data_IF_373554759028
#
_entry.id   IF_373554759028
#
_cell.length_a   1.000
_cell.length_b   1.000
_cell.length_c   1.000
_cell.angle_alpha   90.00
_cell.angle_beta   90.00
_cell.angle_gamma   90.00
#
_symmetry.space_group_name_H-M   'P 1'
#
loop_
_entity.id
_entity.type
_entity.pdbx_description
1 polymer ?
#
# COMPACT_ATOMS: atom_id res chain seq x y z
N UNK A 1 5.74 -0.43 -12.77
CA UNK A 1 5.82 -1.28 -11.70
C UNK A 1 4.13 -0.77 -11.66
N UNK A 2 3.16 -1.44 -11.04
CA UNK A 2 1.53 -1.45 -11.18
C UNK A 2 1.49 -0.47 -9.81
N UNK A 3 0.92 0.71 -9.25
CA UNK A 3 0.18 1.78 -8.69
C UNK A 3 1.77 2.67 -8.05
N UNK A 4 2.91 2.89 -8.82
CA UNK A 4 4.05 3.66 -8.27
C UNK A 4 3.78 4.84 -7.42
N UNK A 5 2.02 5.61 -7.03
CA UNK A 5 2.20 6.27 -6.16
C UNK A 5 1.64 6.13 -5.24
N UNK A 6 1.10 4.97 -5.02
CA UNK A 6 0.83 3.99 -3.95
C UNK A 6 1.77 3.22 -3.34
N UNK A 7 2.52 2.57 -3.70
CA UNK A 7 3.82 1.92 -3.49
C UNK A 7 5.25 3.23 -3.04
N UNK A 8 5.04 4.78 -3.29
CA UNK A 8 5.69 5.56 -3.18
C UNK A 8 5.73 5.80 -1.38
N UNK A 9 4.09 5.52 -1.33
CA UNK A 9 3.84 5.75 0.12
C UNK A 9 3.70 4.83 0.86
N UNK A 10 3.55 3.65 0.85
CA UNK A 10 4.10 1.80 1.77
C UNK A 10 5.90 2.51 1.44
N UNK A 11 6.16 2.59 2.53
CA UNK A 11 7.27 2.26 3.33
C UNK A 11 7.51 0.69 4.36
N UNK A 12 8.90 0.94 4.87
CA UNK A 12 9.54 -0.06 5.46
C UNK A 12 8.61 -0.48 6.82
N UNK A 13 7.62 0.72 7.44
CA UNK A 13 7.14 0.91 8.36
C UNK A 13 5.64 0.49 7.95
N UNK A 14 4.40 0.04 9.04
CA UNK A 14 3.00 -0.21 8.62
C UNK A 14 2.59 1.44 8.39
N UNK A 15 1.88 1.43 7.33
CA UNK A 15 1.36 2.53 6.72
C UNK A 15 -0.39 2.24 7.00
N UNK A 16 -0.93 3.13 7.60
CA UNK A 16 -2.69 3.05 7.52
C UNK A 16 -3.44 3.29 6.59
N UNK A 17 -4.26 2.77 5.78
CA UNK A 17 -4.94 3.00 4.82
C UNK A 17 -5.76 4.49 4.77
N UNK A 18 -6.08 4.70 5.63
CA UNK A 18 -6.64 6.72 6.12
C UNK A 18 -5.52 7.26 5.61
N UNK A 19 -4.62 7.20 6.00
CA UNK A 19 -3.13 7.87 5.94
C UNK A 19 -3.04 7.82 4.51
N UNK A 20 -2.92 6.95 3.70
CA UNK A 20 -2.58 6.51 1.97
C UNK A 20 -3.59 7.07 2.05
N UNK A 21 -5.00 7.24 1.72
CA UNK A 21 -6.01 8.05 1.22
C UNK A 21 -5.51 9.71 1.19
N UNK A 22 -5.27 9.65 2.37
CA UNK A 22 -4.78 11.30 2.82
C UNK A 22 -3.69 11.62 1.65
N UNK A 23 -2.79 11.08 1.75
CA UNK A 23 -1.55 11.66 0.91
C UNK A 23 -1.87 11.70 -0.74
N UNK A 24 -2.31 10.33 -0.98
CA UNK A 24 -2.69 10.10 -2.58
C UNK A 24 -3.85 10.65 -3.37
N UNK A 25 -4.67 11.59 -2.33
CA UNK A 25 -6.01 11.86 -2.27
C UNK A 25 -7.15 10.82 -3.53
N UNK A 26 -6.48 9.29 -3.09
CA UNK A 26 -7.59 8.69 -4.16
C UNK A 26 -8.35 7.51 -2.84
N UNK A 27 -9.64 7.65 -3.48
CA UNK A 27 -10.45 6.88 -2.37
C UNK A 27 -10.30 5.77 -1.52
N UNK A 28 -10.21 5.61 -0.35
CA UNK A 28 -10.16 4.58 0.27
C UNK A 28 -10.50 3.03 -0.34
N UNK A 29 -11.93 3.08 -0.95
CA UNK A 29 -12.08 1.95 -1.95
C UNK A 29 -11.06 1.28 -2.80
N UNK A 30 -10.42 2.30 -3.70
CA UNK A 30 -9.95 2.42 -4.83
C UNK A 30 -8.17 2.15 -4.26
N UNK A 31 -7.91 2.49 -3.01
CA UNK A 31 -6.63 1.91 -2.30
C UNK A 31 -6.88 0.54 -1.76
N UNK A 32 -7.86 0.46 -1.15
CA UNK A 32 -7.83 -1.55 -1.28
C UNK A 32 -7.55 -2.35 -2.56
N UNK A 33 -8.58 -2.17 -3.78
CA UNK A 33 -8.46 -3.10 -4.72
C UNK A 33 -7.28 -2.67 -4.81
N UNK A 34 -6.11 -1.64 -5.11
CA UNK A 34 -4.98 -1.57 -5.34
C UNK A 34 -3.56 -2.59 -4.85
N UNK A 35 -4.11 -2.53 -2.91
CA UNK A 35 -3.43 -2.78 -2.25
C UNK A 35 -3.39 -4.36 -2.26
N UNK A 36 -4.58 -4.76 -2.56
CA UNK A 36 -4.79 -6.17 -2.58
C UNK A 36 -4.22 -6.69 -4.14
N UNK A 37 -3.95 -5.60 -5.47
CA UNK A 37 -3.30 -6.24 -6.26
C UNK A 37 -2.25 -6.42 -5.95
N UNK A 38 -1.67 -5.41 -5.19
CA UNK A 38 -0.29 -5.38 -4.74
C UNK A 38 0.78 -6.27 -4.29
N UNK A 39 -0.54 -6.94 -3.13
CA UNK A 39 -0.64 -8.14 -2.25
C UNK A 39 -0.21 -9.14 -3.63
N UNK A 40 -0.67 -9.67 -3.97
CA UNK A 40 -1.38 -11.05 -4.64
C UNK A 40 0.10 -11.25 -5.55
N UNK A 41 0.75 -9.55 -6.15
CA UNK A 41 2.09 -9.55 -7.17
C UNK A 41 3.35 -9.87 -5.53
N UNK A 42 3.12 -9.73 -4.39
CA UNK A 42 4.19 -9.42 -3.53
C UNK A 42 5.10 -8.74 -3.48
N UNK A 43 4.22 -7.07 -3.47
CA UNK A 43 5.07 -6.09 -3.53
C UNK A 43 4.92 -5.42 -2.30
N UNK A 44 3.62 -5.57 -1.84
CA UNK A 44 3.28 -4.97 -0.47
C UNK A 44 2.56 -6.12 0.70
N UNK A 45 2.61 -6.15 1.95
CA UNK A 45 2.02 -7.13 3.07
C UNK A 45 1.15 -6.58 3.93
N UNK A 46 -0.13 -7.07 4.17
CA UNK A 46 -0.89 -6.48 5.25
C UNK A 46 0.11 -6.95 6.51
N UNK A 47 -0.30 -5.55 7.78
CA UNK A 47 0.20 -6.03 8.59
C UNK A 47 -0.58 -5.42 9.75
N UNK A 48 -0.63 -5.80 11.21
CA UNK A 48 -1.43 -5.33 12.22
C UNK A 48 -0.80 -3.47 12.21
N UNK A 49 -1.87 -2.90 11.75
CA UNK A 49 -1.25 -1.20 11.68
C UNK A 49 -1.03 -0.71 10.73
N UNK A 50 -1.69 -1.82 8.87
CA UNK A 50 -1.66 -1.20 8.06
C UNK A 50 -0.93 -1.98 6.76
N UNK A 51 -0.24 -1.71 5.90
CA UNK A 51 0.77 -1.71 4.91
C UNK A 51 2.12 -1.39 5.02
N UNK A 52 3.18 -2.62 4.83
CA UNK A 52 4.49 -2.26 4.58
C UNK A 52 4.99 -2.76 3.32
N UNK A 53 5.81 -2.37 2.72
CA UNK A 53 6.67 -2.73 1.13
C UNK A 53 7.21 -3.60 1.14
N UNK A 54 7.29 -4.76 0.51
CA UNK A 54 8.33 -6.50 0.63
C UNK A 54 9.13 -5.98 0.43
N UNK A 55 10.40 -5.52 1.00
CA UNK A 55 11.82 -5.11 0.74
C UNK A 55 11.96 -6.96 -0.43
N UNK A 56 12.71 -6.57 -1.78
CA UNK A 56 13.31 -7.69 -2.24
C UNK A 56 14.46 -8.51 -1.29
N UNK A 57 14.09 -9.37 -0.78
CA UNK A 57 14.92 -10.71 -0.07
C UNK A 57 15.12 -11.30 -1.01
#
# INVERSE_FOLDING_TARGET
MPFPELLANVGIEATPIDILASRTQIPVQDIMMQLLELELLGHVVAVPGGYIRKGRG
#
